data_IF_705432918697
#
_entry.id   IF_705432918697
#
_cell.length_a   1.000
_cell.length_b   1.000
_cell.length_c   1.000
_cell.angle_alpha   90.00
_cell.angle_beta   90.00
_cell.angle_gamma   90.00
#
_symmetry.space_group_name_H-M   'P 1'
#
loop_
_entity.id
_entity.type
_entity.pdbx_description
1 polymer ?
#
# COMPACT_ATOMS: atom_id res chain seq x y z
N UNK A 1 22.00 6.81 15.32
CA UNK A 1 22.99 7.98 15.47
C UNK A 1 24.27 7.72 16.20
N UNK A 2 23.74 7.09 17.90
CA UNK A 2 25.10 7.21 18.59
C UNK A 2 25.56 6.23 18.41
N UNK A 3 24.65 4.51 17.80
CA UNK A 3 25.81 3.64 17.26
C UNK A 3 26.66 3.82 16.66
N UNK A 4 26.51 4.60 15.35
CA UNK A 4 27.60 5.18 14.75
C UNK A 4 28.96 5.52 15.25
N UNK A 5 28.97 6.14 16.49
CA UNK A 5 29.95 6.99 17.09
C UNK A 5 31.03 5.40 17.60
N UNK A 6 30.29 5.00 17.99
CA UNK A 6 31.19 3.67 18.29
C UNK A 6 31.64 2.34 18.13
N UNK A 7 30.39 2.01 17.04
CA UNK A 7 30.13 0.29 16.75
C UNK A 7 30.68 0.66 15.09
N UNK A 8 31.53 -0.14 14.95
CA UNK A 8 32.41 -0.04 13.65
C UNK A 8 32.43 -1.08 12.80
N UNK A 9 31.22 -1.97 13.26
CA UNK A 9 30.65 -2.80 12.16
C UNK A 9 29.27 -1.60 11.37
N UNK A 10 28.58 -1.05 12.15
CA UNK A 10 27.66 -0.30 12.13
C UNK A 10 28.10 0.81 10.89
N UNK A 11 29.47 1.39 11.22
CA UNK A 11 30.29 2.25 10.28
C UNK A 11 30.45 1.61 9.07
N UNK A 12 30.91 0.64 8.90
CA UNK A 12 31.59 -0.51 7.96
C UNK A 12 30.33 -0.15 6.92
N UNK A 13 28.80 -1.35 7.34
CA UNK A 13 28.02 -0.95 6.77
C UNK A 13 27.57 -0.07 6.13
N UNK A 14 27.23 1.19 6.69
CA UNK A 14 27.32 2.50 6.33
C UNK A 14 27.44 3.16 5.25
N UNK A 15 29.22 2.25 5.26
CA UNK A 15 29.75 3.24 4.05
C UNK A 15 30.52 4.13 4.56
N UNK A 16 31.29 4.16 6.50
CA UNK A 16 31.77 5.32 6.81
C UNK A 16 32.85 4.49 7.32
N UNK A 17 34.24 5.03 7.08
CA UNK A 17 35.73 5.00 7.79
C UNK A 17 35.34 4.66 8.95
N UNK A 18 37.03 4.55 9.19
CA UNK A 18 36.91 4.25 10.56
C UNK A 18 37.21 6.19 11.79
N UNK A 19 38.20 6.90 10.35
CA UNK A 19 37.93 7.81 11.61
C UNK A 19 37.23 9.12 10.93
N UNK A 20 36.15 9.05 9.90
CA UNK A 20 35.41 9.72 9.63
C UNK A 20 34.20 10.54 10.67
N UNK A 21 33.63 11.68 10.44
CA UNK A 21 32.51 12.07 11.15
C UNK A 21 31.38 11.31 11.06
N UNK A 22 30.50 10.57 12.48
CA UNK A 22 29.61 10.52 11.63
C UNK A 22 28.62 11.38 11.26
N UNK A 23 27.50 11.12 10.29
CA UNK A 23 26.39 12.12 9.87
C UNK A 23 25.56 12.98 10.84
N UNK A 24 25.59 13.97 10.57
CA UNK A 24 24.76 14.69 11.88
C UNK A 24 23.34 14.24 11.10
N UNK A 25 22.30 14.08 12.12
CA UNK A 25 20.56 13.89 12.07
C UNK A 25 20.03 14.59 11.12
N UNK A 26 20.11 15.54 10.65
CA UNK A 26 19.68 16.51 9.75
C UNK A 26 20.24 15.91 8.14
N UNK A 27 21.35 14.43 8.17
CA UNK A 27 22.31 13.97 7.18
C UNK A 27 20.52 13.33 6.63
N UNK A 28 20.26 12.76 7.48
CA UNK A 28 19.37 11.35 7.36
C UNK A 28 17.87 12.04 6.52
N UNK A 29 17.04 13.13 7.22
CA UNK A 29 16.01 14.00 6.80
C UNK A 29 16.18 14.67 5.23
N UNK A 30 17.52 15.48 5.42
CA UNK A 30 17.78 15.95 3.95
C UNK A 30 18.14 14.70 2.69
N UNK A 31 18.61 13.48 3.21
CA UNK A 31 18.27 12.02 2.13
C UNK A 31 17.07 11.91 2.01
N UNK A 32 16.12 11.69 3.12
CA UNK A 32 14.87 11.35 2.64
C UNK A 32 14.47 12.08 1.82
N UNK A 33 13.88 13.50 1.86
CA UNK A 33 13.56 14.79 1.34
C UNK A 33 14.38 14.32 0.34
N UNK A 34 15.61 14.16 -0.66
CA UNK A 34 16.21 14.22 -1.70
C UNK A 34 15.19 12.82 -2.20
N UNK A 35 15.36 11.69 -1.63
CA UNK A 35 14.66 10.41 -2.13
C UNK A 35 13.70 10.35 -2.45
N UNK A 36 12.79 11.02 -1.88
CA UNK A 36 11.65 11.05 -2.01
C UNK A 36 11.34 12.27 -3.54
N UNK A 37 11.86 13.07 -3.41
CA UNK A 37 11.76 14.09 -4.33
C UNK A 37 12.37 13.37 -5.64
N UNK A 38 13.05 12.36 -6.07
CA UNK A 38 13.47 11.52 -6.78
C UNK A 38 12.82 10.32 -7.21
N UNK A 39 11.76 9.94 -6.10
CA UNK A 39 10.71 9.46 -6.55
C UNK A 39 11.78 8.13 -6.94
N UNK A 40 12.63 7.31 -5.61
CA UNK A 40 13.74 6.41 -5.88
C UNK A 40 13.21 5.02 -5.27
N UNK A 41 12.07 5.03 -4.55
CA UNK A 41 11.63 3.80 -4.46
C UNK A 41 10.41 3.11 -5.43
N UNK A 42 9.91 4.21 -6.23
CA UNK A 42 9.54 3.51 -7.66
C UNK A 42 10.03 2.78 -8.51
N UNK A 43 11.32 4.31 -9.30
CA UNK A 43 12.66 3.39 -9.88
C UNK A 43 13.16 2.72 -9.41
N UNK A 44 13.52 2.20 -7.80
CA UNK A 44 14.35 0.88 -7.61
C UNK A 44 13.37 0.07 -7.98
N UNK A 45 12.09 -0.15 -7.90
CA UNK A 45 11.19 -1.44 -7.89
C UNK A 45 11.00 -1.77 -9.10
N UNK A 46 11.08 -0.53 -10.22
CA UNK A 46 11.44 -0.78 -11.86
C UNK A 46 12.96 -1.65 -11.94
N UNK A 47 13.90 -1.09 -11.24
CA UNK A 47 15.35 -1.66 -11.25
C UNK A 47 15.35 -2.69 -11.31
N UNK A 48 14.78 -3.58 -10.16
CA UNK A 48 15.04 -4.72 -9.60
C UNK A 48 14.19 -5.22 -10.76
N UNK A 49 13.12 -5.24 -11.09
CA UNK A 49 11.97 -5.68 -11.89
C UNK A 49 12.64 -5.81 -13.59
N UNK A 50 13.49 -5.19 -13.99
CA UNK A 50 14.00 -4.48 -15.33
C UNK A 50 15.17 -5.65 -15.53
N UNK A 51 15.91 -5.64 -14.25
CA UNK A 51 17.04 -6.78 -14.08
C UNK A 51 16.92 -8.43 -14.59
N UNK A 52 17.77 -8.74 -15.69
CA UNK A 52 17.42 -9.74 -16.70
C UNK A 52 17.06 -10.80 -16.21
N UNK A 53 17.54 -11.34 -14.89
CA UNK A 53 17.12 -12.23 -14.60
C UNK A 53 15.66 -12.72 -13.85
N UNK A 54 15.21 -11.19 -13.04
CA UNK A 54 14.25 -11.28 -12.61
C UNK A 54 13.13 -10.95 -13.05
N UNK A 55 13.54 -10.41 -14.73
CA UNK A 55 12.30 -9.92 -15.65
C UNK A 55 12.12 -11.82 -16.35
N UNK A 56 12.91 -12.67 -16.52
CA UNK A 56 12.56 -14.05 -17.00
C UNK A 56 11.49 -14.34 -15.83
N UNK A 57 11.52 -14.31 -14.42
CA UNK A 57 10.30 -14.92 -13.57
C UNK A 57 9.03 -14.43 -13.50
N UNK A 58 8.92 -13.06 -14.46
CA UNK A 58 7.43 -12.25 -14.81
C UNK A 58 6.63 -13.10 -15.40
N UNK A 59 5.63 -13.19 -15.25
CA UNK A 59 4.51 -13.42 -15.89
C UNK A 59 3.61 -12.02 -16.63
N UNK A 60 3.57 -12.09 -18.07
CA UNK A 60 3.28 -11.50 -19.25
C UNK A 60 1.42 -11.43 -18.95
N UNK A 61 0.58 -12.65 -18.07
CA UNK A 61 -0.77 -12.76 -18.81
C UNK A 61 -1.74 -12.68 -17.50
N UNK A 62 -0.76 -12.83 -16.52
CA UNK A 62 -1.93 -12.97 -14.88
C UNK A 62 -1.16 -12.19 -13.69
N UNK A 63 -2.02 -11.00 -13.23
CA UNK A 63 -1.84 -10.23 -12.31
C UNK A 63 -2.95 -10.51 -11.40
N UNK A 64 -2.79 -9.93 -10.11
CA UNK A 64 -3.79 -9.66 -8.89
C UNK A 64 -3.77 -8.39 -8.50
N UNK A 65 -4.62 -7.50 -8.00
CA UNK A 65 -4.74 -6.39 -7.21
C UNK A 65 -5.12 -6.48 -6.08
N UNK A 66 -5.33 -5.74 -4.88
CA UNK A 66 -5.98 -5.66 -3.72
C UNK A 66 -5.62 -4.61 -2.67
N UNK A 67 -5.69 -4.21 -2.05
CA UNK A 67 -6.21 -3.22 -1.25
C UNK A 67 -5.71 -3.34 0.17
N UNK A 68 -4.82 -2.84 1.21
CA UNK A 68 -4.40 -3.04 2.35
C UNK A 68 -4.40 -1.59 3.42
N UNK A 69 -4.77 -1.86 4.73
CA UNK A 69 -5.08 -0.21 5.40
C UNK A 69 -3.46 -0.48 6.36
N UNK A 70 -3.19 0.85 6.15
CA UNK A 70 -2.11 1.52 6.74
C UNK A 70 -2.27 2.04 8.18
N UNK A 71 -2.19 1.87 9.39
CA UNK A 71 -2.64 2.81 10.33
C UNK A 71 -1.91 3.91 10.50
N UNK A 72 -2.23 4.98 10.64
CA UNK A 72 -1.25 6.27 11.04
C UNK A 72 -0.94 6.67 12.40
N UNK A 73 -0.07 6.92 12.53
CA UNK A 73 0.25 7.41 14.19
C UNK A 73 -0.09 8.69 14.42
N UNK A 74 -1.46 8.21 14.44
CA UNK A 74 -2.54 9.20 15.05
C UNK A 74 -3.24 9.12 15.75
N UNK A 75 -3.51 10.08 16.73
CA UNK A 75 -5.13 9.38 18.04
C UNK A 75 -5.95 9.67 17.27
N UNK A 76 -6.84 9.46 17.87
CA UNK A 76 -8.10 9.68 17.51
C UNK A 76 -8.60 10.59 18.50
N UNK A 77 -7.68 11.40 19.17
CA UNK A 77 -8.20 12.63 20.03
C UNK A 77 -7.63 13.90 18.85
N UNK A 78 -7.11 13.63 17.99
CA UNK A 78 -6.12 14.14 16.84
C UNK A 78 -7.51 15.07 15.53
N UNK A 79 -8.27 13.84 15.62
CA UNK A 79 -8.93 14.40 14.69
C UNK A 79 -10.44 15.13 14.67
N UNK A 80 -10.11 16.61 14.81
CA UNK A 80 -10.52 17.79 14.87
C UNK A 80 -11.94 18.07 14.05
N UNK A 81 -13.08 18.75 14.48
CA UNK A 81 -13.49 19.11 13.69
C UNK A 81 -12.88 20.46 12.43
N UNK A 82 -13.20 21.00 11.18
CA UNK A 82 -12.50 22.09 10.70
C UNK A 82 -13.30 23.32 11.29
N UNK A 83 -14.28 23.76 11.67
CA UNK A 83 -14.93 24.97 12.03
C UNK A 83 -14.52 25.57 13.54
N UNK A 84 -13.54 25.08 14.36
CA UNK A 84 -12.90 25.79 14.98
C UNK A 84 -13.21 25.39 16.97
N UNK A 85 -14.15 24.63 16.67
CA UNK A 85 -15.17 24.20 18.26
C UNK A 85 -13.71 23.60 19.00
N UNK A 86 -13.15 24.62 19.95
CA UNK A 86 -12.49 24.49 20.83
C UNK A 86 -14.11 24.82 22.15
N UNK A 87 -14.18 23.49 22.63
CA UNK A 87 -15.11 23.62 23.38
C UNK A 87 -14.20 23.67 24.38
N UNK A 88 -14.20 25.76 24.56
CA UNK A 88 -13.74 26.15 26.19
C UNK A 88 -14.99 25.88 27.00
N UNK A 89 -14.65 24.65 27.84
CA UNK A 89 -15.30 24.42 29.04
C UNK A 89 -14.94 23.31 29.70
N UNK A 90 -14.25 23.05 30.32
CA UNK A 90 -13.29 21.97 31.28
C UNK A 90 -11.93 23.13 32.09
N UNK A 91 -12.81 23.63 33.12
CA UNK A 91 -11.28 24.39 34.05
C UNK A 91 -10.98 23.13 34.42
N UNK A 92 -9.23 23.29 34.39
CA UNK A 92 -8.77 22.58 35.08
C UNK A 92 -6.76 21.64 34.36
N UNK A 93 -6.21 22.43 34.23
CA UNK A 93 -5.00 21.83 34.28
C UNK A 93 -4.32 20.59 33.13
N UNK A 94 -3.54 20.87 31.99
CA UNK A 94 -2.89 19.99 31.56
C UNK A 94 -3.19 19.95 29.54
N UNK A 95 -2.46 19.47 29.34
CA UNK A 95 -2.65 19.31 26.92
C UNK A 95 -3.52 18.42 27.17
N UNK A 96 -3.85 17.28 28.55
CA UNK A 96 -4.60 16.56 28.42
C UNK A 96 -6.58 16.70 28.84
N UNK A 97 -7.21 17.57 28.29
CA UNK A 97 -8.11 18.01 28.26
C UNK A 97 -8.87 16.85 27.89
N UNK A 98 -9.84 15.70 28.69
CA UNK A 98 -10.26 14.37 28.08
C UNK A 98 -11.66 15.41 27.49
N UNK A 99 -11.81 15.49 25.97
CA UNK A 99 -12.91 15.51 25.31
C UNK A 99 -13.59 14.53 25.24
N UNK A 100 -15.13 14.20 26.16
CA UNK A 100 -15.50 13.14 25.79
C UNK A 100 -16.58 13.12 24.57
N UNK A 101 -15.86 11.37 23.72
CA UNK A 101 -16.40 11.11 22.17
C UNK A 101 -17.42 11.24 21.65
N UNK A 102 -17.96 10.28 23.00
CA UNK A 102 -19.51 9.60 22.94
C UNK A 102 -20.67 10.15 21.49
N UNK A 103 -21.08 10.25 21.45
CA UNK A 103 -22.09 10.10 20.38
C UNK A 103 -22.34 11.30 19.25
N UNK A 104 -21.22 11.77 18.88
CA UNK A 104 -20.84 12.34 17.91
C UNK A 104 -20.43 11.51 16.66
N UNK A 105 -20.76 11.95 15.38
CA UNK A 105 -21.05 11.66 14.32
C UNK A 105 -19.90 12.36 13.46
N UNK A 106 -18.39 11.82 13.45
CA UNK A 106 -17.35 12.39 12.81
C UNK A 106 -17.01 11.66 12.00
N UNK A 107 -16.55 12.45 10.58
CA UNK A 107 -16.75 12.13 8.99
C UNK A 107 -15.39 12.73 8.47
N UNK A 108 -14.94 12.12 7.54
CA UNK A 108 -13.59 12.94 6.71
C UNK A 108 -14.09 14.40 6.10
N UNK A 109 -15.33 14.35 6.19
CA UNK A 109 -15.76 16.01 5.55
C UNK A 109 -16.08 16.92 6.62
N UNK A 110 -16.32 16.35 8.03
CA UNK A 110 -16.02 17.62 8.95
C UNK A 110 -14.94 17.45 9.90
N UNK A 111 -14.31 16.39 9.86
CA UNK A 111 -12.71 16.31 10.93
C UNK A 111 -11.53 16.22 9.79
N UNK A 112 -10.68 16.81 10.48
CA UNK A 112 -9.20 16.41 9.91
C UNK A 112 -8.12 16.27 10.87
N UNK A 113 -7.35 14.71 10.74
CA UNK A 113 -6.14 15.12 11.77
C UNK A 113 -5.65 16.31 11.77
N UNK A 114 -5.11 16.86 13.21
CA UNK A 114 -4.16 17.53 13.28
C UNK A 114 -2.82 17.22 13.51
N UNK A 115 -2.65 15.83 13.82
CA UNK A 115 -1.17 15.21 13.86
C UNK A 115 -0.77 14.40 12.09
N UNK A 116 -1.95 14.32 11.60
CA UNK A 116 -1.63 13.51 9.86
C UNK A 116 -2.54 14.33 8.98
N UNK A 117 -3.17 15.10 8.55
CA UNK A 117 -3.71 15.52 7.69
C UNK A 117 -4.36 14.51 6.43
N UNK A 118 -3.06 13.71 6.30
CA UNK A 118 -3.48 13.18 5.34
C UNK A 118 -4.11 11.71 5.73
N UNK A 119 -4.11 11.21 6.83
CA UNK A 119 -4.55 10.25 7.52
C UNK A 119 -6.34 10.24 7.36
N UNK A 120 -6.89 9.70 6.89
CA UNK A 120 -8.39 9.56 6.81
C UNK A 120 -9.09 8.73 7.87
N UNK A 121 -9.94 8.94 8.53
CA UNK A 121 -11.56 7.93 9.35
C UNK A 121 -11.53 7.10 8.28
N UNK A 122 -11.44 5.54 8.46
CA UNK A 122 -11.94 4.64 8.00
C UNK A 122 -12.32 3.53 8.75
N UNK A 123 -13.15 3.01 8.16
CA UNK A 123 -14.24 1.46 9.48
C UNK A 123 -14.03 0.28 8.41
N UNK A 124 -13.23 -1.04 8.41
CA UNK A 124 -12.92 -1.99 7.69
C UNK A 124 -14.28 -2.77 7.45
N UNK A 125 -15.35 -2.67 8.78
CA UNK A 125 -16.96 -3.66 8.85
C UNK A 125 -17.01 -3.46 10.26
N UNK A 126 -18.53 -3.44 9.71
CA UNK A 126 -19.52 -3.60 11.08
C UNK A 126 -18.85 -3.91 12.71
N UNK A 127 -18.89 -3.46 13.29
CA UNK A 127 -19.03 -3.78 14.74
C UNK A 127 -16.95 -3.87 14.85
N UNK A 128 -16.57 -3.05 13.81
CA UNK A 128 -14.72 -3.23 13.88
C UNK A 128 -14.67 -1.47 14.39
N UNK A 129 -13.31 -1.18 15.01
CA UNK A 129 -13.16 0.03 15.24
C UNK A 129 -12.51 0.92 14.17
N UNK A 130 -12.90 2.30 13.98
CA UNK A 130 -12.28 3.12 13.21
C UNK A 130 -11.02 3.89 13.42
N UNK A 131 -10.28 4.17 12.39
CA UNK A 131 -8.99 4.23 13.17
C UNK A 131 -8.48 5.26 11.48
N UNK A 132 -7.77 5.81 12.04
CA UNK A 132 -6.82 7.01 11.09
C UNK A 132 -6.13 6.22 10.18
N UNK A 133 -6.03 6.10 9.30
CA UNK A 133 -5.26 5.50 8.01
C UNK A 133 -4.89 5.85 6.64
N UNK A 134 -4.38 5.32 5.72
CA UNK A 134 -4.34 5.15 4.22
C UNK A 134 -4.40 3.79 3.88
N UNK A 135 -5.01 3.94 2.19
CA UNK A 135 -4.78 2.73 1.64
C UNK A 135 -3.63 2.11 1.14
N UNK A 136 -2.83 1.46 1.11
CA UNK A 136 -1.70 0.76 0.52
C UNK A 136 -2.78 0.08 -0.63
N UNK A 137 -1.91 -0.07 -2.18
CA UNK A 137 -2.38 -0.76 -3.43
C UNK A 137 -0.98 -1.61 -3.69
N UNK A 138 -1.49 -2.89 -3.82
CA UNK A 138 -0.38 -3.40 -4.33
C UNK A 138 -1.12 -4.11 -5.92
N UNK A 139 -0.03 -4.01 -6.79
CA UNK A 139 -0.24 -5.19 -7.43
C UNK A 139 0.89 -6.28 -7.82
N UNK A 140 0.61 -7.56 -7.98
CA UNK A 140 1.11 -8.61 -7.68
C UNK A 140 1.30 -9.04 -9.12
N UNK A 141 2.20 -9.65 -9.57
CA UNK A 141 2.12 -10.92 -11.01
C UNK A 141 2.14 -12.69 -10.20
N UNK A 142 1.14 -13.20 -11.17
CA UNK A 142 0.56 -14.20 -9.77
C UNK A 142 1.76 -15.46 -10.57
N UNK A 143 2.76 -15.66 -11.18
CA UNK A 143 3.38 -16.50 -11.62
C UNK A 143 4.56 -16.97 -10.47
N UNK A 144 5.52 -15.91 -9.94
CA UNK A 144 6.55 -15.60 -8.92
C UNK A 144 6.06 -15.14 -7.62
N UNK A 145 4.39 -14.21 -7.82
CA UNK A 145 4.37 -13.67 -6.21
C UNK A 145 5.40 -12.12 -6.12
N UNK A 146 5.83 -11.78 -7.16
CA UNK A 146 6.52 -10.49 -7.30
C UNK A 146 5.65 -9.56 -7.25
N UNK A 147 5.60 -8.26 -6.49
CA UNK A 147 5.29 -6.91 -6.57
C UNK A 147 5.48 -6.02 -7.68
N UNK A 148 4.47 -5.87 -9.06
CA UNK A 148 5.13 -5.05 -9.98
C UNK A 148 5.26 -3.24 -9.51
N UNK A 149 4.10 -3.07 -9.01
CA UNK A 149 3.66 -2.26 -8.63
C UNK A 149 3.05 -1.95 -7.06
N UNK A 150 3.14 -0.94 -6.02
CA UNK A 150 3.12 -0.57 -5.14
C UNK A 150 2.59 1.24 -4.73
N UNK A 151 1.72 1.31 -4.56
CA UNK A 151 1.44 2.59 -4.14
C UNK A 151 0.49 2.90 -2.54
N UNK A 152 0.40 4.15 -2.13
CA UNK A 152 -0.53 4.57 -1.20
C UNK A 152 -1.75 5.54 -1.22
N UNK A 153 -2.71 5.68 -1.23
CA UNK A 153 -3.92 6.57 -1.31
C UNK A 153 -4.62 6.69 -0.02
N UNK A 154 -5.32 8.09 -0.23
CA UNK A 154 -6.37 8.15 0.98
C UNK A 154 -7.20 7.63 0.71
N UNK A 155 -8.19 7.91 1.78
CA UNK A 155 -9.29 6.91 2.02
C UNK A 155 -10.43 7.60 1.00
N UNK A 156 -10.92 7.16 0.27
CA UNK A 156 -12.02 7.89 -0.57
C UNK A 156 -13.18 7.03 -0.71
N UNK A 157 -14.35 7.00 -1.72
CA UNK A 157 -15.08 6.21 -2.04
C UNK A 157 -14.60 5.08 -3.01
N UNK A 158 -14.01 4.76 -3.42
CA UNK A 158 -13.36 4.38 -4.92
C UNK A 158 -12.02 4.39 -4.89
N UNK A 159 -11.29 4.45 -4.24
CA UNK A 159 -9.42 4.89 -4.34
C UNK A 159 -8.64 3.19 -4.64
N UNK A 160 -9.28 2.08 -3.82
CA UNK A 160 -8.83 0.78 -4.61
C UNK A 160 -9.11 0.41 -6.31
N UNK A 161 -10.54 1.11 -6.74
CA UNK A 161 -10.15 0.19 -7.73
C UNK A 161 -9.78 1.59 -8.83
N UNK A 162 -9.83 2.69 -8.78
CA UNK A 162 -9.05 3.62 -9.76
C UNK A 162 -8.05 3.69 -9.75
N UNK A 163 -6.90 3.03 -8.38
CA UNK A 163 -5.52 2.39 -8.29
C UNK A 163 -5.56 0.79 -9.40
N UNK A 164 -6.21 0.33 -8.71
CA UNK A 164 -6.33 -0.87 -9.76
C UNK A 164 -6.32 -0.88 -11.24
N UNK A 165 -6.90 0.31 -11.63
CA UNK A 165 -6.86 0.46 -13.75
C UNK A 165 -5.38 1.40 -13.70
N UNK A 166 -5.01 2.33 -12.61
CA UNK A 166 -3.73 2.77 -12.89
C UNK A 166 -3.07 2.28 -13.06
N UNK A 167 -2.90 1.11 -11.99
CA UNK A 167 -1.94 0.12 -11.67
C UNK A 167 -1.42 -0.37 -13.30
N UNK A 168 -2.64 -1.17 -13.43
CA UNK A 168 -2.63 -2.22 -14.33
C UNK A 168 -2.68 -2.13 -15.73
N UNK A 169 -2.83 -0.86 -16.33
CA UNK A 169 -3.02 -0.15 -17.25
C UNK A 169 -1.85 0.03 -18.33
N UNK A 170 -0.64 0.52 -17.20
CA UNK A 170 1.00 -0.13 -18.27
C UNK A 170 0.88 -1.34 -18.93
N UNK A 171 0.49 -2.21 -18.11
CA UNK A 171 0.60 -3.75 -18.52
C UNK A 171 -0.43 -3.89 -19.34
N UNK A 172 -1.24 -3.36 -19.68
CA UNK A 172 -2.29 -3.74 -20.77
C UNK A 172 -2.15 -3.67 -22.49
N UNK A 173 -1.06 -2.28 -22.50
CA UNK A 173 -0.79 -1.70 -24.07
C UNK A 173 0.19 -3.20 -24.52
N UNK A 174 -0.97 -4.07 -24.62
CA UNK A 174 -0.44 -5.13 -25.88
C UNK A 174 -1.79 -5.74 -26.53
N UNK A 175 -0.67 -6.50 -27.89
CA UNK A 175 -2.04 -7.68 -28.67
C UNK A 175 -2.90 -8.06 -27.65
N UNK A 176 -2.11 -9.39 -26.64
CA UNK A 176 -2.39 -10.28 -26.04
C UNK A 176 -3.27 -10.01 -24.63
N UNK A 177 -4.93 -9.81 -24.20
CA UNK A 177 -5.75 -9.66 -22.98
C UNK A 177 -4.55 -10.03 -22.12
N UNK A 178 -4.66 -9.28 -20.92
CA UNK A 178 -4.24 -10.04 -19.78
C UNK A 178 -5.08 -10.03 -18.91
N UNK A 179 -5.02 -10.38 -17.72
CA UNK A 179 -5.78 -10.97 -16.39
C UNK A 179 -5.49 -10.04 -15.56
N UNK A 180 -6.57 -9.74 -14.59
CA UNK A 180 -6.90 -9.07 -13.32
C UNK A 180 -7.34 -9.77 -12.34
N UNK A 181 -6.72 -10.51 -11.06
CA UNK A 181 -7.46 -10.89 -10.37
C UNK A 181 -7.63 -9.61 -9.33
N UNK A 182 -9.13 -9.75 -8.54
CA UNK A 182 -9.21 -8.92 -7.58
C UNK A 182 -10.21 -9.58 -6.81
N UNK A 183 -10.52 -8.84 -5.62
CA UNK A 183 -11.21 -10.02 -4.34
C UNK A 183 -13.13 -9.32 -4.62
N UNK A 184 -13.81 -9.28 -3.86
CA UNK A 184 -15.44 -9.51 -3.88
C UNK A 184 -15.36 -7.82 -4.15
N UNK A 185 -14.89 -7.27 -3.19
CA UNK A 185 -15.00 -5.43 -3.23
C UNK A 185 -14.75 -4.81 -4.52
N UNK A 186 -14.18 -5.32 -5.40
CA UNK A 186 -13.73 -5.21 -6.95
C UNK A 186 -15.33 -5.66 -8.18
N UNK A 187 -15.95 -6.32 -7.48
CA UNK A 187 -16.96 -6.64 -8.26
C UNK A 187 -18.46 -5.36 -8.80
N UNK A 188 -17.71 -4.49 -8.95
CA UNK A 188 -18.70 -3.13 -9.43
C UNK A 188 -18.10 -3.07 -11.21
N UNK A 189 -19.58 -2.71 -11.84
CA UNK A 189 -20.25 -2.93 -13.45
C UNK A 189 -19.05 -1.90 -13.93
N UNK A 190 -18.93 -0.63 -13.67
CA UNK A 190 -18.12 0.63 -13.86
C UNK A 190 -16.65 -0.14 -13.67
N UNK A 191 -16.12 -0.63 -13.19
CA UNK A 191 -14.83 -1.57 -13.11
C UNK A 191 -14.28 -2.35 -13.86
N UNK A 192 -15.65 -3.26 -13.56
CA UNK A 192 -15.46 -4.29 -14.75
C UNK A 192 -15.54 -4.10 -16.45
N UNK A 193 -16.32 -3.05 -16.53
CA UNK A 193 -16.07 -2.40 -17.87
C UNK A 193 -15.38 -1.14 -18.41
N UNK A 194 -14.63 -1.07 -17.47
CA UNK A 194 -13.11 -0.29 -17.77
C UNK A 194 -11.93 -0.91 -17.93
N UNK A 195 -12.25 -2.25 -17.32
CA UNK A 195 -11.19 -3.58 -17.38
C UNK A 195 -11.16 -4.01 -18.23
N UNK A 196 -12.53 -4.35 -19.48
CA UNK A 196 -12.44 -4.75 -20.88
C UNK A 196 -12.21 -3.77 -21.71
N UNK A 197 -12.35 -2.60 -21.63
CA UNK A 197 -12.04 -1.29 -22.56
C UNK A 197 -10.62 -1.39 -22.53
N UNK A 198 -9.77 -1.50 -21.30
CA UNK A 198 -8.15 -1.71 -21.40
C UNK A 198 -7.77 -3.15 -22.26
N UNK A 199 -8.56 -3.75 -22.57
CA UNK A 199 -8.20 -5.32 -22.84
C UNK A 199 -7.78 -6.41 -21.80
N UNK A 200 -8.35 -6.29 -20.65
CA UNK A 200 -8.17 -6.86 -19.37
C UNK A 200 -8.93 -7.61 -18.99
N UNK A 201 -9.14 -9.10 -19.07
CA UNK A 201 -10.17 -9.92 -18.36
C UNK A 201 -10.56 -9.29 -16.71
N UNK A 202 -11.69 -9.49 -16.57
CA UNK A 202 -11.63 -9.27 -15.54
C UNK A 202 -11.66 -11.01 -14.23
N UNK A 203 -10.55 -11.00 -13.35
CA UNK A 203 -10.54 -12.18 -12.64
C UNK A 203 -11.12 -11.80 -11.55
N UNK A 204 -12.42 -11.14 -10.81
CA UNK A 204 -12.82 -10.55 -10.23
C UNK A 204 -13.84 -11.81 -9.35
N UNK A 205 -13.40 -11.37 -7.93
CA UNK A 205 -14.09 -12.79 -6.98
C UNK A 205 -15.98 -12.33 -7.59
N UNK A 206 -17.05 -13.22 -7.46
CA UNK A 206 -18.11 -12.68 -7.36
C UNK A 206 -18.14 -12.27 -6.24
N UNK A 207 -19.72 -11.02 -6.49
CA UNK A 207 -20.34 -11.08 -5.05
C UNK A 207 -21.76 -11.39 -5.31
N UNK A 208 -22.23 -12.17 -4.65
CA UNK A 208 -23.47 -12.61 -5.07
C UNK A 208 -24.66 -12.44 -3.86
N UNK A 209 -24.17 -12.11 -2.75
CA UNK A 209 -24.61 -11.23 -1.59
C UNK A 209 -25.39 -10.06 -1.73
N UNK A 210 -26.69 -10.33 -2.43
CA UNK A 210 -27.99 -9.24 -2.44
C UNK A 210 -27.75 -8.39 -3.67
N UNK A 211 -26.98 -8.99 -4.39
CA UNK A 211 -27.03 -8.16 -5.82
C UNK A 211 -26.66 -9.49 -7.03
N UNK A 212 -26.78 -8.85 -8.32
CA UNK A 212 -26.43 -9.53 -9.74
C UNK A 212 -24.90 -9.31 -9.50
N UNK A 213 -23.65 -10.04 -9.75
CA UNK A 213 -22.32 -9.87 -10.14
C UNK A 213 -22.43 -9.47 -11.44
N UNK A 214 -21.10 -8.23 -11.61
CA UNK A 214 -20.70 -7.50 -12.97
C UNK A 214 -20.00 -9.14 -13.73
N UNK A 215 -19.28 -9.75 -12.91
CA UNK A 215 -18.52 -10.59 -13.78
C UNK A 215 -19.72 -12.07 -14.28
N UNK A 216 -19.92 -12.63 -14.97
CA UNK A 216 -20.86 -13.34 -16.09
C UNK A 216 -19.99 -14.74 -15.75
N UNK A 217 -20.79 -15.76 -16.18
CA UNK A 217 -20.11 -17.24 -16.48
C UNK A 217 -19.47 -17.64 -17.41
N UNK A 218 -19.83 -16.39 -18.65
CA UNK A 218 -18.33 -16.53 -19.79
C UNK A 218 -16.81 -16.20 -19.35
N UNK A 219 -16.83 -15.57 -18.21
CA UNK A 219 -15.32 -15.30 -17.59
C UNK A 219 -15.13 -16.63 -16.54
N UNK A 220 -16.34 -16.86 -15.69
CA UNK A 220 -16.06 -17.80 -14.31
C UNK A 220 -15.69 -19.09 -14.57
N UNK A 221 -16.58 -19.61 -16.22
CA UNK A 221 -16.05 -21.24 -16.72
C UNK A 221 -15.06 -21.36 -17.09
N UNK A 222 -13.90 -20.66 -17.14
CA UNK A 222 -12.55 -20.94 -17.65
C UNK A 222 -11.52 -21.50 -16.47
N UNK A 223 -10.60 -22.67 -16.56
CA UNK A 223 -10.02 -22.93 -15.48
C UNK A 223 -8.80 -22.29 -15.09
N UNK A 224 -9.20 -21.36 -15.90
CA UNK A 224 -7.89 -19.85 -15.95
C UNK A 224 -8.29 -18.60 -14.52
N UNK A 225 -9.83 -18.94 -15.11
CA UNK A 225 -10.25 -18.20 -13.61
C UNK A 225 -10.12 -18.52 -12.11
N UNK A 226 -10.64 -19.97 -12.09
CA UNK A 226 -10.38 -20.49 -10.98
C UNK A 226 -8.79 -20.46 -10.72
N UNK A 227 -8.33 -20.74 -11.55
CA UNK A 227 -6.78 -20.62 -10.69
C UNK A 227 -6.19 -19.10 -10.62
N UNK A 228 -6.58 -18.17 -11.34
CA UNK A 228 -6.02 -16.74 -10.97
C UNK A 228 -7.28 -16.40 -9.28
N UNK A 229 -7.88 -16.78 -8.76
CA UNK A 229 -8.79 -16.31 -7.74
C UNK A 229 -7.74 -17.12 -6.71
N UNK A 230 -7.21 -18.42 -7.03
CA UNK A 230 -6.67 -18.82 -6.11
C UNK A 230 -5.10 -17.96 -5.49
N UNK A 231 -4.70 -17.85 -7.09
CA UNK A 231 -2.87 -17.10 -6.78
C UNK A 231 -3.49 -15.53 -6.41
N UNK A 232 -4.43 -14.72 -6.62
CA UNK A 232 -4.56 -13.78 -5.63
C UNK A 232 -4.50 -13.64 -4.70
N UNK A 233 -4.35 -14.56 -3.62
CA UNK A 233 -4.29 -14.79 -2.49
C UNK A 233 -2.84 -14.70 -1.78
N UNK A 234 -1.95 -14.67 -2.65
CA UNK A 234 -0.30 -14.69 -2.70
C UNK A 234 0.04 -12.75 -2.29
N UNK A 235 -0.90 -11.79 -2.52
CA UNK A 235 -0.91 -10.52 -2.41
C UNK A 235 -0.73 -10.59 -0.91
N UNK A 236 -1.90 -11.51 0.15
CA UNK A 236 -2.04 -11.21 1.54
C UNK A 236 -0.91 -11.31 1.80
N UNK A 237 0.27 -12.30 1.24
CA UNK A 237 1.31 -12.83 1.67
C UNK A 237 2.53 -11.48 1.73
N UNK A 238 2.62 -10.96 0.71
CA UNK A 238 3.04 -9.72 1.07
C UNK A 238 2.70 -8.76 1.39
N UNK A 239 1.45 -8.32 1.44
CA UNK A 239 1.08 -6.91 2.91
C UNK A 239 1.21 -7.91 4.17
N UNK A 240 1.17 -8.97 4.45
CA UNK A 240 1.73 -9.41 5.75
C UNK A 240 3.06 -9.36 6.04
N UNK A 241 3.83 -9.48 5.20
CA UNK A 241 5.80 -9.20 5.49
C UNK A 241 5.84 -7.70 5.29
N UNK A 242 5.01 -6.85 4.52
CA UNK A 242 4.76 -5.67 4.67
C UNK A 242 4.23 -4.77 6.04
N UNK A 243 3.53 -5.19 6.73
CA UNK A 243 2.45 -4.78 7.87
C UNK A 243 3.73 -5.37 9.16
N UNK A 244 4.27 -6.68 8.95
CA UNK A 244 4.99 -7.44 10.21
C UNK A 244 6.27 -7.05 9.91
N UNK A 245 7.03 -7.30 9.09
CA UNK A 245 8.22 -7.43 8.95
C UNK A 245 9.04 -5.98 8.80
N UNK A 246 8.37 -5.41 7.48
CA UNK A 246 8.87 -4.05 6.76
C UNK A 246 8.37 -2.90 7.75
N UNK A 247 7.57 -3.05 9.04
CA UNK A 247 6.68 -2.63 10.32
C UNK A 247 5.84 -1.39 9.66
N UNK A 248 5.16 -1.43 8.58
CA UNK A 248 4.24 -0.63 8.11
C UNK A 248 2.57 -0.73 8.94
N UNK A 249 2.87 -1.47 9.66
CA UNK A 249 1.29 -2.20 10.39
C UNK A 249 1.08 -0.85 10.83
N UNK A 250 1.74 -0.11 11.61
CA UNK A 250 1.63 1.56 11.88
C UNK A 250 2.72 2.47 11.37
N UNK A 251 2.29 3.29 10.24
CA UNK A 251 3.38 4.03 9.91
C UNK A 251 3.93 5.17 10.72
N UNK A 252 5.03 5.02 10.54
CA UNK A 252 5.91 5.84 11.78
C UNK A 252 6.27 7.55 11.05
N UNK A 253 6.03 7.76 9.60
CA UNK A 253 6.03 8.82 9.05
C UNK A 253 5.34 8.93 8.54
N UNK A 254 4.62 10.59 8.96
CA UNK A 254 3.55 11.76 8.62
C UNK A 254 3.51 11.98 7.08
N UNK A 255 2.26 12.36 6.32
CA UNK A 255 1.81 12.81 4.98
C UNK A 255 1.91 11.28 4.45
N UNK A 256 1.19 12.01 3.41
CA UNK A 256 1.01 10.89 2.11
C UNK A 256 2.33 10.54 1.41
N UNK A 257 3.27 11.35 1.37
CA UNK A 257 4.05 10.90 0.22
C UNK A 257 4.97 10.26 1.13
N UNK A 258 4.96 10.51 2.06
CA UNK A 258 5.89 9.94 2.80
C UNK A 258 5.75 9.01 3.14
N UNK A 259 4.62 8.36 3.57
CA UNK A 259 3.72 6.92 3.91
C UNK A 259 4.14 6.28 2.28
N UNK A 260 3.74 6.99 1.42
CA UNK A 260 3.74 6.06 0.30
C UNK A 260 5.22 5.22 -0.04
N UNK A 261 6.04 6.66 -0.18
CA UNK A 261 7.24 6.01 -0.36
C UNK A 261 8.02 4.99 0.26
N UNK A 262 7.72 5.06 1.87
CA UNK A 262 8.38 4.01 2.43
C UNK A 262 6.81 2.21 2.06
N UNK A 263 5.45 2.56 1.74
CA UNK A 263 5.01 1.53 1.30
C UNK A 263 5.86 0.70 -0.14
N UNK A 264 5.96 1.99 -0.87
CA UNK A 264 6.42 1.01 -2.24
C UNK A 264 8.26 0.75 -1.71
N UNK A 265 9.05 1.36 -0.93
CA UNK A 265 10.95 1.12 -0.81
C UNK A 265 10.31 -0.78 -0.04
N UNK A 266 9.20 -0.93 1.34
CA UNK A 266 8.91 -1.91 1.33
C UNK A 266 8.53 -3.03 0.28
N UNK A 267 7.56 -2.76 -0.57
CA UNK A 267 7.09 -3.53 -1.61
C UNK A 267 8.60 -4.40 -2.44
N UNK A 268 9.69 -3.47 -2.71
CA UNK A 268 10.90 -3.41 -3.38
C UNK A 268 11.67 -4.49 -2.61
N UNK A 269 11.63 -4.03 -1.08
CA UNK A 269 12.46 -5.24 -0.18
C UNK A 269 11.57 -6.66 -0.04
N UNK A 270 10.62 -6.59 0.08
CA UNK A 270 9.82 -7.58 -0.64
C UNK A 270 10.50 -8.80 -1.83
N UNK A 271 10.11 -8.35 -2.80
CA UNK A 271 10.85 -8.82 -3.94
C UNK A 271 12.30 -9.09 -3.77
N UNK A 272 12.90 -8.61 -3.32
CA UNK A 272 14.51 -9.11 -3.16
C UNK A 272 14.73 -9.57 -2.35
N UNK A 273 13.72 -10.12 -1.09
CA UNK A 273 14.12 -10.96 -0.02
C UNK A 273 13.37 -12.42 -0.34
N UNK A 274 12.70 -12.12 -1.98
CA UNK A 274 12.09 -13.60 -2.46
C UNK A 274 12.71 -13.87 -3.67
N UNK A 275 13.82 -13.17 -4.20
CA UNK A 275 14.58 -13.15 -5.17
C UNK A 275 15.75 -14.64 -5.58
N UNK A 276 16.13 -14.69 -3.99
CA UNK A 276 17.54 -15.57 -3.26
C UNK A 276 16.69 -17.14 -3.87
N UNK A 277 15.28 -17.26 -3.28
CA UNK A 277 14.26 -18.71 -3.71
C UNK A 277 14.19 -18.58 -5.24
N UNK A 278 13.52 -17.98 -5.56
CA UNK A 278 13.70 -17.73 -6.96
C UNK A 278 14.20 -18.17 -8.33
N UNK A 279 15.51 -17.32 -7.84
CA UNK A 279 16.51 -17.31 -9.00
C UNK A 279 17.54 -19.00 -8.59
N UNK A 280 16.99 -19.30 -7.00
CA UNK A 280 18.51 -20.56 -7.02
C UNK A 280 17.38 -21.53 -7.54
N UNK A 281 16.45 -22.10 -7.87
CA UNK A 281 15.56 -23.06 -8.21
C UNK A 281 15.82 -23.03 -10.02
N UNK A 282 17.13 -24.79 -9.69
CA UNK A 282 17.64 -24.79 -11.47
C UNK A 282 16.22 -24.26 -12.50
N UNK A 283 16.43 -24.10 -13.60
CA UNK A 283 15.75 -24.29 -15.05
C UNK A 283 15.44 -25.59 -14.96
#
# INVERSE_FOLDING_TARGET
MERLEFDLLFRWFVGLDVDEPVWDHSTFSKNRDRQLAGEIAAKFLTAILDHPRVRRLLSSDHFSVDGTLIEAWASMKSFRPHDGGDREGGNGGGRDGFADFRGENRSNDTHTSTTDPDAMLYKKGPGMEAKLCFIGHGLIENRSGLLLNARLTRVSGHPERLAALEMIEPFAERPQGITLGADRGYDAADFVDELRTLNVRPHVAQNVSRRRSAINGRTTRHARYAASIRARKRIEEAFGWIKTIAGLRKAKLRGLAKVDWAFTFAAAAYNLIRLPKLLGVPA
#
